data_IF_916885022087
#
_entry.id   IF_916885022087
#
_cell.length_a   1.000
_cell.length_b   1.000
_cell.length_c   1.000
_cell.angle_alpha   90.00
_cell.angle_beta   90.00
_cell.angle_gamma   90.00
#
_symmetry.space_group_name_H-M   'P 1'
#
loop_
_entity.id
_entity.type
_entity.pdbx_description
1 polymer ?
#
# COMPACT_ATOMS: atom_id res chain seq x y z
N UNK A 1 13.45 -23.15 26.59
CA UNK A 1 13.46 -21.90 27.45
C UNK A 1 13.01 -20.72 27.20
N UNK A 2 12.11 -20.00 27.18
CA UNK A 2 12.17 -18.88 28.14
C UNK A 2 12.94 -17.89 27.94
N UNK A 3 11.92 -16.86 27.21
CA UNK A 3 12.68 -15.64 27.59
C UNK A 3 11.61 -14.87 27.38
N UNK A 4 10.94 -14.88 29.02
CA UNK A 4 10.12 -14.11 29.48
C UNK A 4 10.80 -12.49 30.01
N UNK A 5 11.54 -11.75 29.14
CA UNK A 5 12.22 -10.89 29.36
C UNK A 5 11.71 -9.26 28.44
N UNK A 6 10.30 -9.10 28.43
CA UNK A 6 10.27 -7.74 27.72
C UNK A 6 8.53 -7.62 28.30
N UNK A 7 8.62 -7.60 29.59
CA UNK A 7 7.83 -7.32 29.98
C UNK A 7 8.20 -6.50 31.17
N UNK A 8 8.53 -5.14 31.12
CA UNK A 8 8.67 -4.41 32.47
C UNK A 8 9.36 -3.42 31.74
N UNK A 9 8.41 -2.37 31.68
CA UNK A 9 9.03 -0.99 31.79
C UNK A 9 7.71 0.03 31.14
N UNK A 10 6.79 -0.31 31.86
CA UNK A 10 5.65 0.66 32.23
C UNK A 10 5.95 1.46 33.30
N UNK A 11 6.02 3.07 32.78
CA UNK A 11 6.26 4.37 33.89
C UNK A 11 5.49 5.19 32.83
N UNK A 12 4.79 5.39 33.00
CA UNK A 12 4.27 6.84 33.84
C UNK A 12 5.11 8.00 33.93
N UNK A 13 4.46 8.87 33.32
CA UNK A 13 4.94 10.25 33.24
C UNK A 13 3.54 10.92 32.92
N UNK A 14 2.52 11.48 34.22
CA UNK A 14 2.00 12.24 34.00
C UNK A 14 2.04 13.56 34.67
N UNK A 15 1.88 14.29 33.67
CA UNK A 15 1.82 16.10 34.08
C UNK A 15 1.78 16.88 33.18
N UNK A 16 0.69 17.75 32.70
CA UNK A 16 -0.04 18.58 33.25
C UNK A 16 0.84 19.91 33.21
N UNK A 17 0.01 20.69 32.07
CA UNK A 17 -0.26 22.10 32.03
C UNK A 17 -1.38 22.57 30.88
N UNK A 18 -2.25 22.81 30.72
CA UNK A 18 -3.08 23.85 30.55
C UNK A 18 -2.95 25.03 30.07
N UNK A 19 -2.80 25.67 29.23
CA UNK A 19 -3.23 27.08 28.92
C UNK A 19 -3.96 27.64 28.15
N UNK A 20 -5.39 27.85 28.53
CA UNK A 20 -5.85 28.50 27.34
C UNK A 20 -5.16 29.82 26.70
N UNK A 21 -5.03 30.18 25.49
CA UNK A 21 -5.38 31.52 25.13
C UNK A 21 -6.01 31.35 23.75
N UNK A 22 -7.43 32.43 24.19
CA UNK A 22 -7.95 32.89 22.82
C UNK A 22 -7.65 34.36 23.06
N UNK A 23 -7.33 34.71 21.59
CA UNK A 23 -7.17 35.81 20.99
C UNK A 23 -7.08 35.46 19.34
N UNK A 24 -8.30 35.77 18.44
CA UNK A 24 -8.84 36.92 17.58
C UNK A 24 -8.04 37.52 16.25
N UNK A 25 -8.89 37.21 15.83
CA UNK A 25 -9.04 38.02 14.44
C UNK A 25 -8.24 38.91 13.88
N UNK A 26 -7.94 38.90 12.63
CA UNK A 26 -7.18 39.75 11.99
C UNK A 26 -6.83 38.89 10.31
N UNK A 27 -7.68 39.56 9.34
CA UNK A 27 -7.47 39.11 8.07
C UNK A 27 -5.78 39.64 7.56
N UNK A 28 -5.93 38.79 6.33
CA UNK A 28 -5.00 39.11 5.26
C UNK A 28 -3.77 38.38 5.17
N UNK A 29 -3.78 37.70 3.86
CA UNK A 29 -2.23 37.54 3.07
C UNK A 29 -1.24 37.56 3.53
N UNK A 30 -0.42 36.40 3.43
CA UNK A 30 0.84 35.92 1.93
C UNK A 30 1.36 34.54 2.62
N UNK A 31 1.56 33.67 1.58
CA UNK A 31 2.18 32.56 1.72
C UNK A 31 3.76 32.94 2.34
N UNK A 32 4.22 31.78 3.56
CA UNK A 32 5.44 31.67 3.73
C UNK A 32 5.15 30.38 3.70
N UNK A 33 5.86 29.37 3.15
CA UNK A 33 6.93 29.20 2.65
C UNK A 33 7.44 28.20 3.95
N UNK A 34 8.25 26.80 3.88
CA UNK A 34 8.92 26.56 4.86
C UNK A 34 8.73 25.69 6.29
N UNK A 35 7.98 25.02 6.17
CA UNK A 35 8.26 23.93 8.11
C UNK A 35 8.89 22.72 6.46
N UNK A 36 10.12 22.62 7.33
CA UNK A 36 10.40 20.68 7.13
C UNK A 36 9.78 19.94 7.48
N UNK A 37 8.85 19.49 6.81
CA UNK A 37 7.80 18.43 7.41
C UNK A 37 9.06 17.42 7.38
N UNK A 38 9.04 16.96 8.62
CA UNK A 38 9.93 15.82 8.84
C UNK A 38 8.71 14.66 8.72
N UNK A 39 7.83 14.76 8.08
CA UNK A 39 6.83 12.93 7.89
C UNK A 39 8.14 12.11 7.47
N UNK A 40 8.43 11.35 8.12
CA UNK A 40 8.74 10.34 7.58
C UNK A 40 7.73 9.68 7.35
N UNK A 41 8.77 9.58 5.46
CA UNK A 41 7.84 8.94 4.34
C UNK A 41 7.46 7.53 4.63
N UNK A 42 6.50 7.42 5.36
CA UNK A 42 5.58 5.70 5.19
C UNK A 42 6.01 5.54 3.82
N UNK A 43 6.83 4.58 3.18
CA UNK A 43 6.97 3.93 1.96
C UNK A 43 5.11 3.49 1.69
N UNK A 44 4.93 3.99 0.26
CA UNK A 44 3.82 4.26 -0.08
C UNK A 44 3.09 2.57 -0.91
N UNK A 45 2.32 2.22 -0.27
CA UNK A 45 2.11 1.00 0.02
C UNK A 45 1.01 0.68 -1.88
N UNK A 46 1.24 0.12 -2.78
CA UNK A 46 0.52 -0.08 -3.76
C UNK A 46 -0.68 -1.51 -3.82
N UNK A 47 -1.48 -1.59 -3.98
CA UNK A 47 -1.97 -3.00 -4.30
C UNK A 47 -2.17 -3.97 -6.04
N UNK A 48 -1.70 -4.51 -6.45
CA UNK A 48 -2.24 -4.88 -7.83
C UNK A 48 -2.59 -6.35 -7.70
N UNK A 49 -3.74 -6.20 -8.88
CA UNK A 49 -4.21 -7.95 -8.89
C UNK A 49 -3.58 -8.16 -10.55
N UNK A 50 -2.94 -9.15 -10.88
CA UNK A 50 -2.45 -9.87 -12.28
C UNK A 50 -3.24 -10.90 -12.28
N UNK A 51 -4.61 -10.69 -13.07
CA UNK A 51 -5.14 -12.13 -13.65
C UNK A 51 -5.06 -12.77 -14.86
N UNK A 52 -4.75 -13.79 -15.01
CA UNK A 52 -4.70 -14.51 -15.87
C UNK A 52 -5.67 -15.21 -16.43
N UNK A 53 -5.87 -15.55 -17.66
CA UNK A 53 -6.87 -15.70 -18.75
C UNK A 53 -7.34 -17.22 -18.40
N UNK A 54 -6.28 -18.64 -18.23
CA UNK A 54 -6.10 -19.54 -18.12
C UNK A 54 -4.70 -19.95 -17.27
N UNK A 55 -4.56 -20.97 -17.15
CA UNK A 55 -2.95 -21.52 -16.80
C UNK A 55 -2.49 -22.51 -18.05
N UNK A 56 -1.31 -21.72 -18.59
CA UNK A 56 -0.51 -21.87 -19.46
C UNK A 56 0.19 -21.20 -18.94
N UNK A 57 1.67 -22.28 -19.94
CA UNK A 57 3.29 -21.87 -19.61
C UNK A 57 3.96 -20.76 -20.48
N UNK A 58 2.68 -20.33 -21.73
CA UNK A 58 3.10 -18.78 -22.03
C UNK A 58 2.55 -17.63 -20.96
N UNK A 59 1.46 -18.13 -20.70
CA UNK A 59 1.08 -16.78 -20.02
C UNK A 59 1.61 -16.80 -18.88
N UNK A 60 2.14 -17.87 -17.84
CA UNK A 60 3.16 -17.47 -16.32
C UNK A 60 4.40 -17.23 -16.99
N UNK A 61 4.69 -17.35 -18.15
CA UNK A 61 6.06 -16.53 -18.66
C UNK A 61 5.85 -15.10 -18.55
N UNK A 62 4.68 -14.46 -19.00
CA UNK A 62 4.23 -13.15 -19.12
C UNK A 62 4.03 -12.73 -17.47
N UNK A 63 3.11 -13.63 -16.82
CA UNK A 63 3.29 -13.28 -15.46
C UNK A 63 4.49 -13.29 -14.61
N UNK A 64 5.12 -14.10 -14.91
CA UNK A 64 6.46 -14.20 -13.80
C UNK A 64 7.08 -12.46 -14.17
N UNK A 65 7.09 -12.54 -15.73
CA UNK A 65 8.10 -11.18 -16.28
C UNK A 65 7.34 -9.69 -15.72
N UNK A 66 6.03 -9.91 -15.50
CA UNK A 66 5.27 -8.40 -14.79
C UNK A 66 5.88 -8.52 -13.42
N UNK A 67 5.49 -9.55 -12.49
CA UNK A 67 5.89 -9.53 -11.23
C UNK A 67 7.74 -9.34 -10.98
N UNK A 68 8.15 -9.59 -12.25
CA UNK A 68 9.79 -8.83 -11.48
C UNK A 68 9.95 -7.82 -11.73
N UNK A 69 9.06 -7.18 -12.66
CA UNK A 69 9.26 -5.54 -13.39
C UNK A 69 8.25 -4.91 -12.15
N UNK A 70 7.33 -5.15 -11.64
CA UNK A 70 6.43 -4.51 -9.93
C UNK A 70 7.94 -5.05 -9.26
N UNK A 71 8.18 -5.84 -8.84
CA UNK A 71 9.33 -5.59 -7.68
C UNK A 71 10.62 -4.89 -8.19
N UNK A 72 10.96 -4.64 -9.19
CA UNK A 72 11.98 -3.73 -10.04
C UNK A 72 11.13 -2.17 -9.74
N UNK A 73 10.30 -1.95 -9.82
CA UNK A 73 9.24 -0.48 -9.81
C UNK A 73 9.90 -0.05 -8.25
N UNK A 74 9.04 -1.36 -7.65
CA UNK A 74 9.09 -1.15 -6.02
C UNK A 74 10.47 -0.72 -5.35
N UNK A 75 11.70 -1.09 -6.27
CA UNK A 75 12.92 -0.99 -5.25
C UNK A 75 13.46 0.60 -6.01
N UNK A 76 13.39 0.61 -7.53
CA UNK A 76 13.45 1.88 -7.42
C UNK A 76 13.03 2.76 -7.19
N UNK A 77 11.99 2.90 -6.81
CA UNK A 77 10.71 4.37 -6.41
C UNK A 77 10.92 3.86 -5.03
N UNK A 78 11.18 3.44 -4.15
CA UNK A 78 11.59 2.75 -2.39
C UNK A 78 10.11 3.10 -1.87
N UNK A 79 8.80 2.00 -2.75
CA UNK A 79 7.78 2.10 -2.71
C UNK A 79 7.47 0.53 -2.31
N UNK A 80 6.18 0.12 -1.80
CA UNK A 80 5.83 -1.51 -1.64
C UNK A 80 4.73 -1.65 -3.02
N UNK A 81 5.12 -2.54 -3.53
CA UNK A 81 4.10 -3.13 -4.33
C UNK A 81 3.73 -4.71 -3.80
N UNK A 82 2.36 -4.84 -3.71
CA UNK A 82 1.80 -5.85 -2.85
C UNK A 82 1.53 -6.48 -4.24
N UNK A 83 1.62 -7.48 -4.65
CA UNK A 83 0.96 -8.33 -6.12
C UNK A 83 -0.11 -9.16 -5.71
N UNK A 84 -0.91 -9.74 -5.96
CA UNK A 84 -1.65 -11.16 -6.53
C UNK A 84 -1.86 -11.49 -7.34
N UNK A 85 -1.23 -12.62 -7.83
CA UNK A 85 -1.40 -13.72 -9.65
C UNK A 85 -2.33 -15.01 -9.17
N UNK A 86 -3.43 -14.44 -10.03
CA UNK A 86 -4.65 -14.98 -10.06
C UNK A 86 -4.95 -15.68 -11.52
N UNK A 87 -5.77 -16.91 -11.72
CA UNK A 87 -6.14 -17.58 -12.92
C UNK A 87 -7.36 -18.01 -13.35
N UNK A 88 -8.50 -17.17 -13.96
CA UNK A 88 -9.42 -17.50 -14.58
C UNK A 88 -9.84 -18.98 -15.55
N UNK A 89 -8.84 -19.82 -15.31
CA UNK A 89 -8.66 -21.35 -15.92
C UNK A 89 -9.65 -21.37 -16.77
N UNK A 90 -9.60 -20.32 -17.51
CA UNK A 90 -10.42 -19.81 -19.12
C UNK A 90 -12.01 -19.87 -18.89
N UNK A 91 -12.38 -19.42 -17.72
CA UNK A 91 -13.89 -19.33 -17.56
C UNK A 91 -14.49 -18.22 -17.71
N UNK A 92 -14.89 -17.48 -17.93
CA UNK A 92 -15.53 -15.80 -17.66
C UNK A 92 -16.40 -15.72 -16.65
N UNK A 93 -16.60 -16.39 -16.11
CA UNK A 93 -17.46 -16.09 -14.54
C UNK A 93 -16.45 -16.17 -14.00
N UNK A 94 -15.31 -16.99 -13.66
CA UNK A 94 -14.15 -16.63 -12.84
C UNK A 94 -13.32 -15.65 -12.78
N UNK A 95 -12.77 -15.30 -14.62
CA UNK A 95 -12.16 -13.91 -14.31
C UNK A 95 -13.19 -12.36 -13.97
N UNK A 96 -14.85 -12.34 -14.10
CA UNK A 96 -15.55 -11.77 -13.58
C UNK A 96 -15.36 -11.91 -12.02
N UNK A 97 -15.48 -12.87 -11.26
CA UNK A 97 -15.61 -12.89 -10.12
C UNK A 97 -14.14 -12.29 -9.43
N UNK A 98 -13.15 -12.74 -10.15
CA UNK A 98 -11.41 -12.31 -9.89
C UNK A 98 -11.25 -10.88 -10.06
N UNK A 99 -12.16 -10.64 -10.64
CA UNK A 99 -12.17 -8.69 -11.17
C UNK A 99 -13.26 -8.06 -10.17
N UNK A 100 -14.15 -8.54 -10.29
CA UNK A 100 -15.04 -8.19 -9.10
C UNK A 100 -14.45 -8.08 -7.42
N UNK A 101 -13.78 -9.44 -7.20
CA UNK A 101 -12.79 -9.47 -6.01
C UNK A 101 -11.59 -8.10 -6.20
N UNK A 102 -11.17 -8.17 -6.59
CA UNK A 102 -10.10 -7.19 -6.68
C UNK A 102 -10.28 -5.62 -6.83
N UNK A 103 -11.36 -5.11 -7.40
CA UNK A 103 -12.45 -4.03 -7.16
C UNK A 103 -12.73 -3.77 -5.59
N UNK A 104 -13.48 -5.14 -5.16
CA UNK A 104 -13.58 -4.64 -3.45
C UNK A 104 -12.64 -4.84 -2.54
N UNK A 105 -11.67 -5.61 -2.68
CA UNK A 105 -10.57 -5.38 -1.87
C UNK A 105 -9.57 -4.15 -2.24
N UNK A 106 -9.76 -3.18 -3.03
CA UNK A 106 -9.21 -2.08 -3.00
C UNK A 106 -8.20 -1.95 -3.93
N UNK A 107 -8.02 -2.73 -4.99
CA UNK A 107 -6.52 -2.84 -5.63
C UNK A 107 -6.00 -1.29 -6.47
N UNK A 108 -5.16 -1.31 -6.64
CA UNK A 108 -4.60 0.41 -6.88
C UNK A 108 -4.32 -0.11 -9.12
N UNK A 109 -4.24 -1.23 -9.53
CA UNK A 109 -4.47 -1.86 -10.96
C UNK A 109 -4.96 -3.25 -10.70
N UNK A 110 -5.10 -3.44 -11.89
CA UNK A 110 -5.59 -4.53 -12.83
C UNK A 110 -5.05 -4.92 -13.69
N UNK A 111 -3.74 -5.91 -13.95
CA UNK A 111 -3.11 -6.68 -14.49
C UNK A 111 -3.55 -8.15 -15.55
N UNK A 112 -4.86 -7.50 -16.62
CA UNK A 112 -5.13 -9.03 -17.32
C UNK A 112 -3.97 -9.63 -18.25
N UNK A 113 -3.67 -10.98 -17.87
CA UNK A 113 -2.97 -11.38 -19.26
C UNK A 113 -3.68 -12.63 -20.00
N UNK A 114 -3.94 -12.49 -21.03
CA UNK A 114 -4.29 -13.29 -21.95
C UNK A 114 -3.62 -12.86 -23.76
N UNK A 115 -4.73 -13.99 -23.84
CA UNK A 115 -4.03 -14.79 -25.44
C UNK A 115 -5.19 -14.19 -26.61
#
# INVERSE_FOLDING_TARGET
>A
MKNNMMKKLLTLVLAGAMTLSLAACGAKDTPSADQPDNSTEEAKTYKVAVIKQLDHASLDEIANAVTAELDKISADNGVTIEYEVTSGQGDQTILKQLSDQAIADGVNAIIPIAT
#
